data_IF_158430455953
#
_entry.id   IF_158430455953
#
_cell.length_a   1.000
_cell.length_b   1.000
_cell.length_c   1.000
_cell.angle_alpha   90.00
_cell.angle_beta   90.00
_cell.angle_gamma   90.00
#
_symmetry.space_group_name_H-M   'P 1'
#
loop_
_entity.id
_entity.type
_entity.pdbx_description
1 polymer ?
#
# COMPACT_ATOMS: atom_id res chain seq x y z
N UNK A 1 -65.21 -41.49 22.11
CA UNK A 1 -66.05 -40.77 21.37
C UNK A 1 -66.09 -39.14 21.27
N UNK A 2 -65.40 -38.99 19.81
CA UNK A 2 -65.54 -37.57 19.14
C UNK A 2 -65.73 -36.19 20.42
N UNK A 3 -64.57 -35.49 19.54
CA UNK A 3 -65.15 -34.04 18.75
C UNK A 3 -63.88 -34.02 17.71
N UNK A 4 -63.64 -34.14 16.79
CA UNK A 4 -63.05 -33.49 15.63
C UNK A 4 -63.82 -32.17 15.55
N UNK A 5 -63.01 -31.07 14.38
CA UNK A 5 -63.41 -30.09 14.02
C UNK A 5 -63.53 -28.61 14.97
N UNK A 6 -63.14 -27.89 13.75
CA UNK A 6 -63.22 -26.75 13.60
C UNK A 6 -62.21 -25.99 14.48
N UNK A 7 -61.16 -25.65 13.78
CA UNK A 7 -60.18 -24.21 13.59
C UNK A 7 -59.46 -24.06 12.05
N UNK A 8 -60.33 -23.64 11.63
CA UNK A 8 -59.58 -23.27 9.68
C UNK A 8 -59.65 -21.44 10.19
N UNK A 9 -59.25 -21.27 9.98
CA UNK A 9 -59.01 -19.52 9.25
C UNK A 9 -58.38 -18.34 9.85
N UNK A 10 -56.60 -18.54 10.37
CA UNK A 10 -56.61 -17.16 10.43
C UNK A 10 -55.13 -17.08 9.73
N UNK A 11 -54.92 -17.39 8.63
CA UNK A 11 -53.62 -17.12 7.82
C UNK A 11 -53.84 -15.83 7.10
N UNK A 12 -53.59 -15.07 8.16
CA UNK A 12 -53.72 -13.27 7.30
C UNK A 12 -51.85 -13.26 7.12
N UNK A 13 -51.81 -13.31 6.02
CA UNK A 13 -50.35 -12.86 5.34
C UNK A 13 -49.77 -12.40 5.93
N UNK A 14 -48.57 -11.86 6.71
CA UNK A 14 -47.15 -11.46 6.52
C UNK A 14 -46.28 -11.67 5.42
N UNK A 15 -46.81 -10.61 4.17
CA UNK A 15 -45.96 -10.07 3.22
C UNK A 15 -45.09 -9.27 3.85
N UNK A 16 -44.07 -10.65 4.03
CA UNK A 16 -42.74 -9.65 4.35
C UNK A 16 -42.18 -9.17 3.37
N UNK A 17 -42.52 -8.28 3.05
CA UNK A 17 -41.88 -7.25 1.62
C UNK A 17 -40.11 -7.64 1.51
N UNK A 18 -39.87 -8.71 0.95
CA UNK A 18 -38.43 -9.07 0.81
C UNK A 18 -38.12 -7.85 -0.64
N UNK A 19 -37.65 -6.71 -0.10
CA UNK A 19 -37.43 -5.83 -1.17
C UNK A 19 -35.77 -6.48 -2.01
N UNK A 20 -36.78 -7.44 -2.77
CA UNK A 20 -35.95 -7.98 -3.84
C UNK A 20 -34.76 -6.74 -4.13
N UNK A 21 -33.22 -6.45 -3.55
CA UNK A 21 -32.32 -5.90 -4.19
C UNK A 21 -32.33 -6.21 -5.49
N UNK A 22 -32.52 -4.70 -6.45
CA UNK A 22 -32.71 -4.32 -7.62
C UNK A 22 -31.18 -5.30 -8.43
N UNK A 23 -31.23 -6.15 -8.87
CA UNK A 23 -30.46 -6.63 -9.90
C UNK A 23 -30.01 -5.64 -11.11
N UNK A 24 -29.15 -5.09 -11.73
CA UNK A 24 -28.82 -4.61 -12.73
C UNK A 24 -29.89 -4.69 -14.20
N UNK A 25 -30.40 -3.88 -14.66
CA UNK A 25 -31.16 -4.09 -15.28
C UNK A 25 -30.63 -3.82 -17.22
N UNK A 26 -31.71 -4.41 -17.88
CA UNK A 26 -30.98 -4.37 -19.32
C UNK A 26 -31.05 -2.45 -19.40
N UNK A 27 -31.82 -1.67 -19.31
CA UNK A 27 -32.14 -0.30 -19.53
C UNK A 27 -31.38 0.20 -19.06
N UNK A 28 -30.74 -0.18 -17.64
CA UNK A 28 -29.39 0.43 -16.95
C UNK A 28 -28.50 0.41 -17.44
N UNK A 29 -27.87 -1.18 -18.12
CA UNK A 29 -27.01 -1.29 -18.40
C UNK A 29 -26.97 -0.53 -19.84
N UNK A 30 -27.90 -0.24 -20.60
CA UNK A 30 -27.68 0.18 -22.15
C UNK A 30 -27.68 2.14 -21.85
N UNK A 31 -28.50 2.56 -20.25
CA UNK A 31 -27.98 3.84 -20.06
C UNK A 31 -26.77 4.33 -19.83
N UNK A 32 -25.98 3.15 -19.27
CA UNK A 32 -24.45 3.44 -18.77
C UNK A 32 -23.17 3.38 -20.41
N UNK A 33 -24.18 2.41 -21.03
CA UNK A 33 -23.30 2.57 -22.71
C UNK A 33 -23.65 3.54 -23.85
N UNK A 34 -24.65 3.85 -23.58
CA UNK A 34 -25.43 4.36 -24.84
C UNK A 34 -25.61 5.91 -24.06
N UNK A 35 -25.60 6.73 -24.86
CA UNK A 35 -25.77 8.31 -24.88
C UNK A 35 -24.92 9.40 -24.31
N UNK A 36 -25.39 10.55 -24.29
CA UNK A 36 -24.36 11.93 -24.19
C UNK A 36 -23.78 11.20 -22.68
N UNK A 37 -22.58 11.95 -22.50
CA UNK A 37 -21.26 11.46 -21.39
C UNK A 37 -22.33 12.06 -20.15
N UNK A 38 -23.23 12.88 -19.68
CA UNK A 38 -23.46 13.47 -18.61
C UNK A 38 -24.76 12.38 -17.79
N UNK A 39 -25.96 11.93 -19.01
CA UNK A 39 -26.55 11.00 -18.89
C UNK A 39 -26.02 9.89 -18.28
N UNK A 40 -24.82 9.28 -19.04
CA UNK A 40 -24.31 8.27 -18.80
C UNK A 40 -23.51 7.85 -17.50
N UNK A 41 -22.90 9.19 -17.02
CA UNK A 41 -22.39 9.11 -15.53
C UNK A 41 -23.46 9.51 -14.52
N UNK A 42 -24.94 9.81 -14.72
CA UNK A 42 -25.88 9.80 -14.15
C UNK A 42 -26.67 8.60 -14.09
N UNK A 43 -26.86 7.96 -14.71
CA UNK A 43 -26.65 6.26 -15.18
C UNK A 43 -26.11 5.61 -14.07
N UNK A 44 -24.02 5.62 -14.48
CA UNK A 44 -23.54 4.87 -14.05
C UNK A 44 -23.51 5.14 -12.02
N UNK A 45 -24.21 6.51 -12.12
CA UNK A 45 -24.13 6.41 -10.44
C UNK A 45 -25.35 5.88 -10.05
N UNK A 46 -26.21 5.83 -10.68
CA UNK A 46 -27.36 5.48 -9.83
C UNK A 46 -27.35 4.33 -9.77
N UNK A 47 -26.48 3.15 -11.08
CA UNK A 47 -26.74 1.40 -11.21
C UNK A 47 -25.38 1.37 -9.54
N UNK A 48 -24.40 2.44 -9.43
CA UNK A 48 -23.62 1.80 -8.59
C UNK A 48 -24.25 1.95 -7.09
N UNK A 49 -25.16 2.75 -6.83
CA UNK A 49 -26.23 2.90 -5.24
C UNK A 49 -26.83 1.89 -4.96
N UNK A 50 -26.97 1.09 -6.28
CA UNK A 50 -27.81 -0.42 -5.98
C UNK A 50 -26.87 -1.30 -5.34
N UNK A 51 -25.48 -1.10 -5.83
CA UNK A 51 -23.84 -1.76 -5.14
C UNK A 51 -24.62 -3.39 -5.71
N UNK A 52 -24.82 -4.28 -6.80
CA UNK A 52 -25.48 -5.36 -6.55
C UNK A 52 -23.35 -5.47 -7.60
N UNK A 53 -23.43 -7.25 -7.31
CA UNK A 53 -22.46 -7.92 -8.04
C UNK A 53 -22.50 -8.06 -9.60
N UNK A 54 -23.56 -7.76 -10.03
CA UNK A 54 -23.71 -7.94 -11.47
C UNK A 54 -23.23 -6.86 -12.00
N UNK A 55 -23.79 -5.88 -11.22
CA UNK A 55 -23.13 -4.79 -11.48
C UNK A 55 -21.87 -4.25 -11.55
N UNK A 56 -20.97 -4.46 -10.84
CA UNK A 56 -19.75 -4.91 -10.52
C UNK A 56 -19.03 -5.59 -12.17
N UNK A 57 -19.81 -7.23 -12.16
CA UNK A 57 -19.24 -8.00 -13.29
C UNK A 57 -19.26 -6.69 -14.53
N UNK A 58 -20.51 -6.27 -14.64
CA UNK A 58 -20.72 -5.17 -16.03
C UNK A 58 -19.39 -4.12 -16.37
N UNK A 59 -19.46 -3.69 -15.17
CA UNK A 59 -18.44 -2.31 -14.92
C UNK A 59 -16.82 -2.56 -15.20
N UNK A 60 -16.57 -3.56 -14.94
CA UNK A 60 -15.65 -4.57 -14.92
C UNK A 60 -15.16 -4.49 -16.64
N UNK A 61 -16.58 -5.16 -16.88
CA UNK A 61 -16.20 -5.26 -18.09
C UNK A 61 -16.36 -4.16 -19.16
N UNK A 62 -17.13 -3.06 -18.90
CA UNK A 62 -16.61 -1.75 -19.35
C UNK A 62 -15.38 -1.36 -19.18
N UNK A 63 -14.56 -1.42 -18.45
CA UNK A 63 -13.71 -1.10 -17.88
C UNK A 63 -12.23 -1.85 -19.10
N UNK A 64 -12.69 -2.81 -19.01
CA UNK A 64 -11.95 -3.99 -20.14
C UNK A 64 -12.22 -3.56 -21.45
N UNK A 65 -12.86 -3.17 -22.25
CA UNK A 65 -13.22 -2.40 -23.53
C UNK A 65 -13.81 -4.27 -23.93
N UNK A 66 -14.60 -4.66 -23.19
CA UNK A 66 -15.00 -5.64 -24.02
C UNK A 66 -16.46 -5.93 -23.77
N UNK A 67 -17.33 -4.72 -23.93
CA UNK A 67 -18.63 -4.41 -24.08
C UNK A 67 -19.01 -4.28 -25.44
N UNK A 68 -20.04 -4.41 -26.08
CA UNK A 68 -20.70 -4.66 -27.35
C UNK A 68 -22.16 -4.15 -27.01
N UNK A 69 -22.79 -3.29 -27.92
CA UNK A 69 -23.86 -3.06 -28.36
C UNK A 69 -24.65 -3.52 -29.79
N UNK A 70 -25.58 -3.63 -29.74
CA UNK A 70 -25.95 -3.96 -30.77
C UNK A 70 -28.04 -3.36 -30.88
N UNK A 71 -27.93 -2.61 -31.48
CA UNK A 71 -29.70 -2.11 -31.44
C UNK A 71 -29.89 -1.81 -29.64
N UNK A 72 -30.45 -2.57 -29.28
CA UNK A 72 -30.97 -2.52 -27.86
C UNK A 72 -30.63 -3.39 -26.47
N UNK A 73 -29.63 -4.35 -27.47
CA UNK A 73 -28.88 -5.45 -26.16
C UNK A 73 -27.57 -4.72 -26.27
N UNK A 74 -27.09 -4.70 -24.96
CA UNK A 74 -25.68 -4.82 -25.00
C UNK A 74 -24.98 -6.52 -23.99
N UNK A 75 -23.91 -6.37 -24.63
CA UNK A 75 -23.41 -7.70 -24.65
C UNK A 75 -22.02 -7.25 -24.12
N UNK A 76 -21.51 -8.38 -23.29
CA UNK A 76 -20.13 -8.57 -22.78
C UNK A 76 -19.35 -9.68 -24.04
N UNK A 77 -18.27 -9.31 -24.44
CA UNK A 77 -17.61 -10.14 -25.24
C UNK A 77 -16.63 -10.70 -24.62
N UNK A 78 -16.04 -12.26 -24.31
CA UNK A 78 -14.85 -12.25 -24.14
C UNK A 78 -14.74 -13.81 -24.88
N UNK A 79 -13.35 -13.46 -25.52
CA UNK A 79 -13.01 -14.75 -26.29
C UNK A 79 -13.96 -15.28 -26.71
N UNK A 80 -14.24 -14.44 -28.03
CA UNK A 80 -15.19 -14.73 -29.22
C UNK A 80 -16.64 -14.98 -28.59
N UNK A 81 -16.83 -15.10 -27.38
CA UNK A 81 -18.66 -15.46 -26.76
C UNK A 81 -18.92 -14.27 -25.70
N UNK A 82 -20.30 -14.00 -26.47
CA UNK A 82 -21.26 -12.91 -25.77
C UNK A 82 -21.49 -13.66 -24.59
N UNK A 83 -21.87 -12.79 -23.71
CA UNK A 83 -22.68 -12.43 -22.25
C UNK A 83 -23.54 -11.61 -22.47
N UNK A 84 -24.93 -12.13 -21.95
CA UNK A 84 -25.67 -10.80 -21.07
C UNK A 84 -25.03 -10.24 -19.40
N UNK A 85 -25.46 -9.17 -19.77
CA UNK A 85 -24.96 -8.60 -18.47
C UNK A 85 -25.99 -8.64 -17.14
N UNK A 86 -27.12 -9.00 -17.66
CA UNK A 86 -28.13 -9.08 -16.54
C UNK A 86 -28.55 -10.43 -16.30
N UNK A 87 -28.50 -11.24 -17.46
CA UNK A 87 -29.17 -12.99 -17.16
C UNK A 87 -27.68 -13.68 -16.70
N UNK A 88 -26.43 -12.83 -17.04
CA UNK A 88 -25.60 -14.12 -17.14
C UNK A 88 -25.13 -15.36 -18.23
N UNK A 89 -26.18 -15.24 -19.18
CA UNK A 89 -26.51 -16.06 -19.95
C UNK A 89 -25.72 -16.11 -21.25
N UNK A 90 -25.01 -17.41 -21.90
CA UNK A 90 -24.50 -17.11 -23.11
C UNK A 90 -25.50 -16.85 -24.68
N UNK A 91 -24.93 -15.31 -25.20
CA UNK A 91 -25.75 -15.21 -26.34
C UNK A 91 -24.87 -15.20 -27.56
N UNK A 92 -25.30 -15.16 -29.15
CA UNK A 92 -24.66 -15.14 -29.74
C UNK A 92 -24.20 -13.25 -30.26
N UNK A 93 -23.30 -13.54 -30.44
CA UNK A 93 -22.71 -12.39 -30.76
C UNK A 93 -23.27 -11.70 -32.27
N UNK A 94 -24.01 -10.25 -32.40
CA UNK A 94 -24.56 -9.98 -33.56
C UNK A 94 -23.66 -9.75 -34.92
N UNK A 95 -23.42 -9.54 -35.94
CA UNK A 95 -22.57 -9.32 -36.35
C UNK A 95 -22.34 -7.64 -36.82
N UNK A 96 -23.89 -6.73 -36.54
CA UNK A 96 -23.85 -5.38 -36.43
C UNK A 96 -23.43 -4.78 -34.67
N UNK A 97 -22.93 -5.60 -34.12
CA UNK A 97 -22.50 -5.22 -32.65
C UNK A 97 -21.21 -4.52 -32.68
N UNK A 98 -21.39 -2.92 -32.33
CA UNK A 98 -20.40 -2.04 -32.01
C UNK A 98 -19.80 -1.66 -30.75
N UNK A 99 -18.69 -1.81 -30.47
CA UNK A 99 -17.45 -1.65 -29.33
C UNK A 99 -18.16 -0.37 -28.68
N UNK A 100 -18.27 -0.26 -27.34
CA UNK A 100 -19.16 1.07 -26.27
C UNK A 100 -17.56 1.57 -26.19
N UNK A 101 -18.15 2.81 -26.80
CA UNK A 101 -16.74 4.17 -27.07
C UNK A 101 -16.68 5.00 -25.58
N UNK A 102 -15.85 4.60 -24.80
CA UNK A 102 -15.58 5.26 -23.60
C UNK A 102 -15.19 6.94 -23.59
N UNK A 103 -15.29 7.95 -22.67
CA UNK A 103 -14.20 8.57 -23.20
C UNK A 103 -13.76 9.07 -21.74
N UNK A 104 -12.14 9.51 -21.72
CA UNK A 104 -11.42 10.09 -20.89
C UNK A 104 -12.72 10.56 -19.46
N UNK A 105 -13.63 11.23 -19.49
CA UNK A 105 -14.45 11.34 -18.29
C UNK A 105 -14.60 10.05 -17.64
N UNK A 106 -15.61 9.44 -18.73
CA UNK A 106 -16.73 8.06 -18.32
C UNK A 106 -15.69 7.18 -17.57
N UNK A 107 -14.44 7.07 -18.32
CA UNK A 107 -13.49 6.14 -17.41
C UNK A 107 -13.02 6.37 -16.36
N UNK A 108 -12.95 7.82 -16.13
CA UNK A 108 -12.50 8.23 -14.43
C UNK A 108 -13.55 8.08 -13.84
N UNK A 109 -14.88 8.18 -13.90
CA UNK A 109 -16.33 7.81 -12.96
C UNK A 109 -16.19 6.19 -13.44
N UNK A 110 -15.73 5.51 -13.94
CA UNK A 110 -16.13 3.98 -13.98
C UNK A 110 -15.32 3.80 -13.04
N UNK A 111 -14.07 4.01 -12.88
CA UNK A 111 -12.81 3.67 -12.13
C UNK A 111 -12.74 3.95 -11.12
N UNK A 112 -13.75 4.92 -10.78
CA UNK A 112 -14.16 5.37 -9.61
C UNK A 112 -15.30 4.46 -8.63
N UNK A 113 -16.35 4.30 -9.99
CA UNK A 113 -17.49 3.68 -9.28
C UNK A 113 -16.98 1.89 -8.88
N UNK A 114 -15.94 1.78 -9.98
CA UNK A 114 -15.31 0.27 -9.65
C UNK A 114 -14.79 0.21 -8.14
N UNK A 115 -13.64 1.24 -7.98
CA UNK A 115 -13.55 1.42 -6.56
C UNK A 115 -14.47 1.23 -5.53
N UNK A 116 -15.71 1.67 -5.70
CA UNK A 116 -16.53 1.90 -4.75
C UNK A 116 -17.44 0.53 -4.40
N UNK A 117 -17.20 0.16 -5.69
CA UNK A 117 -17.64 -1.47 -5.52
C UNK A 117 -17.28 -2.61 -4.94
N UNK A 118 -16.05 -2.33 -4.82
CA UNK A 118 -14.66 -3.33 -3.91
C UNK A 118 -15.26 -3.02 -2.38
N UNK A 119 -15.74 -1.66 -2.15
CA UNK A 119 -16.53 -2.23 -0.42
C UNK A 119 -17.13 -2.84 -0.03
N UNK A 120 -17.92 -4.13 -1.26
CA UNK A 120 -18.61 -5.16 -0.99
C UNK A 120 -17.88 -6.49 -0.94
N UNK A 121 -16.64 -6.39 -1.86
CA UNK A 121 -15.61 -7.53 -1.90
C UNK A 121 -15.55 -8.12 -0.38
N UNK A 122 -16.12 -9.84 -0.65
CA UNK A 122 -15.35 -11.09 0.40
C UNK A 122 -14.07 -10.25 1.10
N UNK A 123 -12.71 -9.71 0.42
CA UNK A 123 -11.68 -9.67 1.04
C UNK A 123 -11.70 -8.30 1.71
N UNK A 124 -11.64 -8.46 2.98
CA UNK A 124 -11.00 -7.51 3.75
C UNK A 124 -9.97 -6.34 3.54
N UNK A 125 -8.65 -7.56 2.83
CA UNK A 125 -7.66 -5.87 2.01
C UNK A 125 -8.02 -5.14 1.15
N UNK A 126 -9.30 -6.16 0.17
CA UNK A 126 -9.57 -4.82 -0.94
C UNK A 126 -10.93 -4.35 -0.71
N UNK A 127 -11.45 -4.83 0.71
CA UNK A 127 -13.03 -3.02 1.43
C UNK A 127 -11.63 -2.09 1.53
N UNK A 128 -10.80 -2.56 2.65
CA UNK A 128 -9.96 -1.30 3.18
C UNK A 128 -9.51 -0.79 1.94
N UNK A 129 -8.79 -1.19 0.82
CA UNK A 129 -8.04 -0.41 -0.18
C UNK A 129 -9.18 0.33 -0.43
N UNK A 130 -10.18 0.14 -0.94
CA UNK A 130 -11.45 0.73 -1.41
C UNK A 130 -11.84 1.53 -0.49
N UNK A 131 -12.13 1.59 0.50
CA UNK A 131 -12.25 2.57 2.11
C UNK A 131 -11.47 3.94 2.10
N UNK A 132 -10.27 3.61 1.57
CA UNK A 132 -8.99 4.27 1.63
C UNK A 132 -8.83 5.93 0.63
N UNK A 133 -9.49 5.00 -0.54
CA UNK A 133 -9.32 5.33 -2.34
C UNK A 133 -10.58 6.37 -2.09
N UNK A 134 -11.72 6.11 -1.37
CA UNK A 134 -13.03 6.99 -1.19
C UNK A 134 -12.39 7.78 -0.24
N UNK A 135 -12.06 7.84 0.25
CA UNK A 135 -11.32 9.19 1.67
C UNK A 135 -10.59 9.72 1.08
N UNK A 136 -9.83 9.47 0.15
CA UNK A 136 -8.76 10.36 -0.59
C UNK A 136 -9.75 11.65 -1.74
N UNK A 137 -10.36 10.76 -2.10
CA UNK A 137 -11.46 11.36 -3.33
C UNK A 137 -12.96 11.63 -3.05
N UNK A 138 -13.01 12.26 -1.63
CA UNK A 138 -14.57 12.42 -1.30
C UNK A 138 -15.86 12.85 -2.30
N UNK A 139 -16.68 12.22 -2.29
CA UNK A 139 -17.72 12.84 -3.38
C UNK A 139 -19.42 12.07 -2.55
N UNK A 140 -20.06 13.55 -2.55
CA UNK A 140 -21.78 13.15 -2.15
C UNK A 140 -22.44 12.47 -2.56
N UNK A 141 -22.03 12.41 -3.71
CA UNK A 141 -23.23 11.31 -4.71
C UNK A 141 -22.90 9.74 -3.81
N UNK A 142 -21.79 9.68 -3.19
CA UNK A 142 -21.64 7.94 -2.94
C UNK A 142 -22.10 7.74 -1.45
N UNK A 143 -22.88 8.54 -0.88
CA UNK A 143 -23.02 8.88 0.73
C UNK A 143 -23.51 7.56 0.88
N UNK A 144 -25.13 7.38 0.08
CA UNK A 144 -25.96 6.26 -0.03
C UNK A 144 -25.11 5.11 0.40
N UNK A 145 -24.03 4.84 -0.73
CA UNK A 145 -23.17 3.98 -0.98
C UNK A 145 -22.53 3.50 0.07
N UNK A 146 -21.75 4.68 0.83
CA UNK A 146 -21.18 4.62 2.20
C UNK A 146 -21.97 4.13 3.23
N UNK A 147 -23.14 4.57 3.34
CA UNK A 147 -23.80 4.25 4.17
C UNK A 147 -24.44 2.94 4.50
N UNK A 148 -24.87 2.20 3.21
CA UNK A 148 -24.84 0.81 3.04
C UNK A 148 -23.77 -0.07 3.29
N UNK A 149 -22.61 0.30 2.79
CA UNK A 149 -21.22 -0.17 3.35
C UNK A 149 -20.90 -0.23 4.79
N UNK A 150 -21.12 0.29 5.25
CA UNK A 150 -20.88 1.22 7.04
C UNK A 150 -22.02 -0.11 7.60
N UNK A 151 -23.64 0.00 7.14
CA UNK A 151 -24.18 -1.40 7.89
C UNK A 151 -24.23 -2.37 7.81
N UNK A 152 -23.60 -2.98 6.66
CA UNK A 152 -22.51 -4.24 6.20
C UNK A 152 -21.65 -4.98 6.65
N UNK A 153 -20.69 -3.98 7.19
CA UNK A 153 -19.19 -3.91 7.47
C UNK A 153 -19.27 -4.42 8.78
N UNK A 154 -18.67 -5.79 8.64
CA UNK A 154 -17.95 -6.84 9.76
C UNK A 154 -16.92 -6.15 10.81
N UNK A 155 -15.89 -5.75 9.87
CA UNK A 155 -14.25 -5.68 10.23
C UNK A 155 -14.44 -4.09 10.98
N UNK A 156 -13.80 -4.38 12.09
CA UNK A 156 -14.03 -2.99 12.78
C UNK A 156 -12.83 -1.95 12.36
N UNK A 157 -12.13 -2.24 11.37
CA UNK A 157 -11.06 -1.30 11.00
C UNK A 157 -11.69 -0.76 9.76
N UNK A 158 -11.85 -1.83 8.96
CA UNK A 158 -12.47 -1.26 7.41
C UNK A 158 -13.73 -0.12 7.81
N UNK A 159 -14.71 -0.44 8.79
CA UNK A 159 -15.36 0.03 9.31
C UNK A 159 -15.28 1.57 10.08
N UNK A 160 -14.13 1.92 10.66
CA UNK A 160 -13.97 3.02 10.74
C UNK A 160 -13.35 3.74 9.13
N UNK A 161 -12.64 3.67 8.64
CA UNK A 161 -12.17 4.16 7.47
C UNK A 161 -13.52 4.13 6.31
N UNK A 162 -14.57 3.35 6.53
CA UNK A 162 -15.70 3.94 5.65
C UNK A 162 -16.53 5.06 6.54
N UNK A 163 -16.61 4.32 7.87
CA UNK A 163 -16.73 5.94 8.63
C UNK A 163 -16.44 7.45 8.28
N UNK A 164 -15.05 7.50 8.29
CA UNK A 164 -13.99 8.43 7.88
C UNK A 164 -13.88 9.08 6.44
N UNK A 165 -14.28 7.74 5.31
CA UNK A 165 -14.57 8.37 3.77
C UNK A 165 -16.16 8.81 3.65
N UNK A 166 -16.91 8.62 4.76
CA UNK A 166 -18.64 9.34 4.53
C UNK A 166 -18.36 10.20 5.01
N UNK A 167 -17.93 10.46 6.21
CA UNK A 167 -17.48 12.14 6.72
C UNK A 167 -16.64 12.46 6.00
N UNK A 168 -15.71 12.21 5.41
CA UNK A 168 -15.01 13.12 4.00
C UNK A 168 -16.28 13.67 2.60
N UNK A 169 -17.07 12.88 2.59
CA UNK A 169 -18.16 12.85 1.38
C UNK A 169 -18.65 13.99 2.10
N UNK A 170 -19.74 14.34 3.24
CA UNK A 170 -20.30 15.23 3.94
C UNK A 170 -19.72 16.20 4.58
N UNK A 171 -18.79 16.32 4.44
CA UNK A 171 -17.36 17.92 4.74
C UNK A 171 -17.88 18.19 3.44
N UNK A 172 -18.46 18.17 2.29
CA UNK A 172 -18.96 18.99 1.18
C UNK A 172 -20.32 19.06 0.84
N UNK A 173 -20.96 18.57 2.12
CA UNK A 173 -22.54 18.92 1.97
C UNK A 173 -23.20 20.11 2.14
N UNK A 174 -23.67 20.73 1.33
CA UNK A 174 -24.60 22.46 1.62
C UNK A 174 -24.92 22.89 3.05
N UNK A 175 -25.72 21.34 4.00
CA UNK A 175 -25.98 21.91 5.26
C UNK A 175 -24.92 22.29 6.13
N UNK A 176 -24.54 23.34 6.67
CA UNK A 176 -23.59 23.23 7.77
C UNK A 176 -23.70 21.98 8.76
N UNK A 177 -24.58 22.06 9.34
CA UNK A 177 -24.88 20.44 10.55
C UNK A 177 -24.09 19.79 10.45
N UNK A 178 -23.95 19.25 8.84
CA UNK A 178 -23.42 17.99 8.37
C UNK A 178 -22.00 18.20 8.41
N UNK A 179 -21.88 19.20 7.61
CA UNK A 179 -20.37 19.67 7.65
C UNK A 179 -19.78 19.85 8.97
N UNK A 180 -20.68 20.02 9.71
CA UNK A 180 -19.87 19.54 12.01
C UNK A 180 -19.41 18.58 11.86
N UNK A 181 -20.76 17.90 12.14
CA UNK A 181 -20.63 16.24 12.38
C UNK A 181 -19.35 15.95 11.33
N UNK A 182 -19.03 15.89 10.36
CA UNK A 182 -18.33 15.41 9.17
C UNK A 182 -16.99 15.74 9.93
N UNK A 183 -17.03 16.98 10.30
CA UNK A 183 -15.69 17.43 11.03
C UNK A 183 -15.01 16.77 12.43
N UNK A 184 -15.77 16.92 12.93
CA UNK A 184 -16.24 15.74 14.42
C UNK A 184 -15.77 14.25 14.17
N UNK A 185 -16.33 14.18 13.70
CA UNK A 185 -16.19 12.41 13.10
C UNK A 185 -14.52 11.81 12.64
N UNK A 186 -14.25 13.39 11.58
CA UNK A 186 -12.97 13.28 10.96
C UNK A 186 -11.76 13.60 11.88
N UNK A 187 -12.03 13.82 13.24
CA UNK A 187 -11.20 14.60 14.30
C UNK A 187 -10.37 12.99 15.02
N UNK A 188 -11.28 11.72 14.88
CA UNK A 188 -10.21 10.62 15.32
C UNK A 188 -9.57 10.05 14.28
N UNK A 189 -9.60 10.52 13.05
CA UNK A 189 -8.52 9.91 11.96
C UNK A 189 -7.03 9.97 12.60
N UNK A 190 -6.52 9.05 11.96
CA UNK A 190 -5.14 9.01 12.32
C UNK A 190 -4.41 9.10 10.61
N UNK A 191 -5.25 8.87 9.37
CA UNK A 191 -4.64 9.20 7.64
C UNK A 191 -4.09 10.76 7.91
N UNK A 192 -3.17 10.83 7.30
CA UNK A 192 -2.44 11.61 6.44
C UNK A 192 -3.17 12.55 5.61
N UNK A 193 -4.09 11.99 4.73
CA UNK A 193 -5.16 13.00 3.65
C UNK A 193 -5.93 13.22 4.67
N UNK A 194 -6.19 12.87 5.83
CA UNK A 194 -7.74 13.75 6.49
C UNK A 194 -7.65 15.65 6.98
N UNK A 195 -5.51 15.43 6.87
CA UNK A 195 -5.29 16.83 7.12
C UNK A 195 -5.86 17.64 6.11
N UNK A 196 -5.43 17.27 4.64
CA UNK A 196 -5.62 17.88 3.21
C UNK A 196 -7.03 18.45 3.20
N UNK A 197 -7.89 17.24 3.40
CA UNK A 197 -9.08 17.22 3.49
C UNK A 197 -9.82 18.54 4.11
N UNK A 198 -9.52 18.58 5.75
CA UNK A 198 -9.89 19.66 6.44
C UNK A 198 -9.03 20.55 6.25
N UNK A 199 -7.86 21.09 5.86
CA UNK A 199 -7.48 22.54 5.71
C UNK A 199 -7.78 22.87 4.15
N UNK A 200 -8.00 22.11 2.91
CA UNK A 200 -8.78 22.69 2.25
C UNK A 200 -10.39 23.17 2.32
N UNK A 201 -10.93 22.19 3.12
CA UNK A 201 -12.67 23.10 3.47
C UNK A 201 -12.47 24.03 4.69
N UNK A 202 -11.05 24.37 5.35
CA UNK A 202 -11.09 25.48 6.19
C UNK A 202 -11.29 26.85 5.50
N UNK A 203 -10.34 26.51 4.01
CA UNK A 203 -10.31 27.49 3.14
C UNK A 203 -11.50 28.60 2.79
N UNK A 204 -12.83 27.25 2.61
CA UNK A 204 -12.85 27.56 1.64
C UNK A 204 -14.66 27.72 2.60
N UNK A 205 -14.32 26.90 3.55
CA UNK A 205 -15.67 26.65 4.70
C UNK A 205 -15.80 29.02 5.47
N UNK A 206 -17.19 29.20 5.25
CA UNK A 206 -18.14 30.22 6.20
C UNK A 206 -18.37 30.46 6.75
N UNK A 207 -18.97 29.51 7.67
CA UNK A 207 -19.34 29.39 8.58
C UNK A 207 -18.47 29.16 10.02
N UNK A 208 -18.77 29.84 11.00
CA UNK A 208 -18.16 29.97 11.68
C UNK A 208 -18.04 28.94 12.44
N UNK A 209 -19.12 28.60 13.04
CA UNK A 209 -19.40 27.31 13.87
C UNK A 209 -18.72 26.05 13.19
N UNK A 210 -18.83 25.82 11.91
CA UNK A 210 -17.99 25.47 11.43
C UNK A 210 -16.44 25.13 11.20
N UNK A 211 -16.24 26.18 11.00
CA UNK A 211 -14.61 26.61 11.17
C UNK A 211 -13.72 26.22 12.45
N UNK A 212 -14.48 26.62 13.43
CA UNK A 212 -14.09 26.41 14.25
C UNK A 212 -13.97 24.66 14.87
N UNK A 213 -14.96 23.86 14.43
CA UNK A 213 -14.88 22.69 14.84
C UNK A 213 -13.68 22.60 13.63
N UNK A 214 -13.50 22.45 12.27
CA UNK A 214 -12.44 21.89 12.00
C UNK A 214 -10.98 22.51 12.37
N UNK A 215 -11.07 23.39 12.53
CA UNK A 215 -9.57 24.00 13.58
C UNK A 215 -9.42 23.01 14.85
N UNK A 216 -10.15 22.80 15.64
CA UNK A 216 -10.38 22.15 16.15
C UNK A 216 -9.67 20.56 16.14
N UNK A 217 -10.29 19.47 15.02
CA UNK A 217 -10.10 18.72 14.44
C UNK A 217 -9.27 18.41 13.95
N UNK A 218 -8.75 19.54 13.09
CA UNK A 218 -7.40 19.57 13.08
C UNK A 218 -6.19 19.45 13.77
N UNK A 219 -6.22 19.99 14.61
CA UNK A 219 -5.40 20.46 15.45
C UNK A 219 -5.26 18.63 16.41
N UNK A 220 -6.41 18.21 16.70
CA UNK A 220 -6.34 16.66 16.75
C UNK A 220 -5.45 15.32 16.27
N UNK A 221 -5.99 15.86 14.80
CA UNK A 221 -5.78 14.99 13.97
C UNK A 221 -4.11 14.75 13.61
N UNK A 222 -3.41 16.59 13.73
CA UNK A 222 -2.22 16.72 13.80
C UNK A 222 -1.00 16.18 14.81
N UNK A 223 -1.83 16.41 16.17
CA UNK A 223 -1.27 15.40 17.31
C UNK A 223 -1.52 14.11 17.46
N UNK A 224 -2.24 13.33 17.00
CA UNK A 224 -2.36 11.98 16.41
C UNK A 224 -1.08 11.73 15.74
N UNK A 225 -1.11 12.05 14.31
CA UNK A 225 0.36 12.19 13.55
C UNK A 225 1.37 12.30 14.32
N UNK A 226 1.73 13.89 14.77
CA UNK A 226 3.00 13.30 15.46
C UNK A 226 3.41 12.59 15.97
N UNK A 227 2.96 11.58 16.81
CA UNK A 227 3.16 10.70 17.55
C UNK A 227 3.64 9.49 16.70
N UNK A 228 3.45 9.31 15.59
CA UNK A 228 3.58 8.19 15.17
C UNK A 228 5.20 8.50 13.95
N UNK A 229 5.43 9.95 13.44
CA UNK A 229 6.29 10.51 13.24
C UNK A 229 7.69 10.64 14.38
N UNK A 230 7.27 10.67 15.28
CA UNK A 230 8.22 10.82 16.96
C UNK A 230 8.53 9.37 16.76
N UNK A 231 7.87 8.12 16.33
CA UNK A 231 7.96 6.84 17.12
C UNK A 231 8.66 6.26 15.63
N UNK A 232 8.45 6.97 14.24
CA UNK A 232 9.41 6.65 13.09
C UNK A 232 10.71 7.29 13.25
N UNK A 233 10.98 8.51 13.57
CA UNK A 233 12.30 9.22 14.08
C UNK A 233 13.05 8.22 15.19
N UNK A 234 12.58 7.69 16.15
CA UNK A 234 12.97 7.00 17.07
C UNK A 234 13.46 5.46 16.37
N UNK A 235 13.04 4.90 15.69
CA UNK A 235 13.02 3.69 15.50
C UNK A 235 14.24 3.51 14.05
N UNK A 236 13.78 4.79 13.26
CA UNK A 236 15.25 5.16 12.22
C UNK A 236 16.62 5.55 13.22
N UNK A 237 16.47 6.43 13.70
CA UNK A 237 17.89 6.71 15.21
C UNK A 237 18.27 5.24 15.36
N UNK A 238 17.16 4.43 15.76
CA UNK A 238 18.04 3.12 16.35
C UNK A 238 18.53 2.44 15.16
N UNK A 239 17.71 1.90 13.94
CA UNK A 239 18.57 1.58 12.78
C UNK A 239 19.83 1.81 12.67
N UNK A 240 19.97 3.23 12.32
CA UNK A 240 21.24 4.10 12.25
C UNK A 240 22.22 3.91 13.31
N UNK A 241 21.50 3.86 14.29
CA UNK A 241 22.41 3.68 15.75
C UNK A 241 22.99 2.42 15.58
N UNK A 242 21.98 1.36 15.45
CA UNK A 242 22.72 0.08 15.44
C UNK A 242 23.59 -0.24 14.32
N UNK A 243 23.57 0.40 13.25
CA UNK A 243 24.79 0.28 11.92
C UNK A 243 25.96 0.55 12.44
N UNK A 244 26.06 2.37 13.41
CA UNK A 244 26.96 2.63 13.93
C UNK A 244 27.86 2.51 14.64
N UNK A 245 26.99 1.39 15.32
CA UNK A 245 27.20 0.43 16.69
C UNK A 245 27.98 -0.46 16.18
N UNK A 246 27.70 -1.08 15.43
CA UNK A 246 28.54 -2.31 14.55
C UNK A 246 30.09 -1.73 14.30
N UNK A 247 29.67 -1.01 13.46
CA UNK A 247 31.36 -0.22 13.09
C UNK A 247 32.14 0.02 14.20
N UNK A 248 31.40 0.92 14.91
CA UNK A 248 32.27 1.05 16.21
C UNK A 248 33.03 -0.15 16.58
N UNK A 249 32.16 -0.50 17.35
CA UNK A 249 32.40 -2.18 17.65
C UNK A 249 33.65 -3.07 17.13
N UNK A 250 33.51 -2.99 15.74
CA UNK A 250 34.67 -3.46 14.69
C UNK A 250 36.12 -2.47 15.32
N UNK A 251 35.79 -1.38 14.90
CA UNK A 251 36.88 -0.31 15.06
C UNK A 251 37.79 -0.57 16.70
N UNK A 252 36.49 -0.40 18.06
CA UNK A 252 36.72 -0.94 19.33
C UNK A 252 37.68 -2.23 19.19
N UNK A 253 37.25 -2.97 18.52
CA UNK A 253 37.82 -4.66 18.85
C UNK A 253 39.17 -4.06 17.65
N UNK A 254 39.73 -4.08 16.80
CA UNK A 254 41.10 -3.68 15.84
C UNK A 254 41.82 -3.04 17.21
N UNK A 255 41.46 -1.50 17.12
CA UNK A 255 42.28 -0.37 18.28
C UNK A 255 42.39 -1.37 19.56
N UNK A 256 41.62 -1.56 20.23
CA UNK A 256 41.48 -2.24 21.53
C UNK A 256 42.50 -3.65 21.36
N UNK A 257 42.78 -4.86 20.78
CA UNK A 257 43.54 -5.40 20.63
C UNK A 257 45.08 -5.52 19.95
N UNK A 258 44.98 -4.52 18.89
CA UNK A 258 45.86 -4.78 17.85
C UNK A 258 46.97 -2.99 18.58
N UNK A 259 46.22 -1.96 19.20
CA UNK A 259 47.00 -0.75 19.63
C UNK A 259 47.37 -0.22 18.26
N UNK A 260 46.44 -0.38 17.03
CA UNK A 260 46.77 -0.20 15.81
C UNK A 260 45.32 1.07 15.39
N UNK A 261 45.79 2.52 14.72
CA UNK A 261 44.82 2.95 14.47
C UNK A 261 44.81 2.45 12.87
N UNK A 262 43.26 2.06 12.49
CA UNK A 262 43.66 1.49 11.25
C UNK A 262 42.20 2.34 9.95
N UNK A 263 43.18 3.32 9.16
CA UNK A 263 42.33 4.17 8.83
C UNK A 263 41.71 3.26 7.08
N UNK A 264 41.99 1.67 7.32
CA UNK A 264 41.53 1.25 6.14
C UNK A 264 40.57 0.31 6.29
N UNK A 265 39.81 0.52 7.79
CA UNK A 265 38.16 0.02 8.27
C UNK A 265 37.27 -0.12 7.51
N UNK A 266 36.59 1.10 6.69
CA UNK A 266 35.68 1.43 5.78
C UNK A 266 36.17 0.75 4.69
N UNK A 267 37.17 0.38 3.81
CA UNK A 267 37.44 -0.72 2.64
C UNK A 267 37.30 -1.66 3.27
N UNK A 268 37.23 -1.97 3.96
CA UNK A 268 37.58 -4.06 4.55
C UNK A 268 35.71 -4.40 4.55
N UNK A 269 34.74 -2.80 4.94
CA UNK A 269 33.67 -3.40 5.13
C UNK A 269 33.20 -2.84 3.85
N UNK A 270 33.67 -2.35 2.89
CA UNK A 270 33.50 -2.33 1.24
C UNK A 270 34.05 -3.47 0.53
N UNK A 271 34.86 -4.52 0.95
CA UNK A 271 35.32 -5.50 0.44
C UNK A 271 33.95 -6.10 0.70
N UNK A 272 33.65 -6.50 1.81
CA UNK A 272 32.46 -7.40 2.12
C UNK A 272 31.30 -6.99 1.87
N UNK A 273 31.05 -5.69 1.60
CA UNK A 273 29.64 -5.31 0.75
C UNK A 273 30.29 -5.73 -0.81
N UNK A 274 30.85 -5.64 -1.58
CA UNK A 274 31.16 -6.11 -2.59
C UNK A 274 31.42 -7.52 -2.71
N UNK A 275 31.80 -8.69 -1.93
CA UNK A 275 31.65 -9.74 -1.90
C UNK A 275 30.01 -10.20 -1.80
N UNK A 276 29.10 -9.67 -0.96
CA UNK A 276 27.62 -9.20 -1.00
C UNK A 276 27.37 -9.43 -2.25
N UNK A 277 27.63 -8.78 -3.12
CA UNK A 277 27.02 -8.22 -4.27
C UNK A 277 27.51 -9.51 -5.13
N UNK A 278 28.72 -10.30 -5.54
CA UNK A 278 29.48 -10.53 -6.62
C UNK A 278 28.46 -12.17 -5.97
N UNK A 279 28.14 -12.43 -4.55
CA UNK A 279 27.64 -13.80 -4.26
C UNK A 279 25.92 -13.84 -4.81
N UNK A 280 25.01 -12.24 -4.82
CA UNK A 280 24.09 -11.85 -4.94
C UNK A 280 23.92 -12.04 -7.05
N UNK A 281 24.98 -11.40 -7.36
CA UNK A 281 24.96 -11.41 -9.22
C UNK A 281 25.23 -13.22 -9.56
N UNK A 282 26.19 -14.11 -8.73
CA UNK A 282 26.47 -15.59 -8.59
C UNK A 282 24.99 -16.19 -8.58
N UNK A 283 23.95 -16.47 -7.54
CA UNK A 283 22.59 -16.56 -7.50
C UNK A 283 22.01 -16.18 -8.35
N UNK A 284 22.30 -15.09 -9.04
CA UNK A 284 20.81 -14.43 -10.18
C UNK A 284 21.12 -15.42 -11.02
N UNK A 285 22.60 -15.55 -11.60
CA UNK A 285 23.12 -16.00 -12.38
C UNK A 285 22.52 -17.49 -12.63
N UNK A 286 23.32 -17.96 -11.72
CA UNK A 286 22.93 -19.83 -11.21
C UNK A 286 22.03 -20.74 -10.89
N UNK A 287 21.28 -19.97 -9.68
CA UNK A 287 20.28 -20.60 -8.79
C UNK A 287 19.46 -19.61 -8.75
N UNK A 288 18.53 -19.14 -9.56
CA UNK A 288 17.71 -17.44 -9.93
C UNK A 288 16.29 -18.31 -9.12
N UNK A 289 15.70 -19.73 -8.75
CA UNK A 289 14.69 -20.28 -8.29
C UNK A 289 14.68 -20.32 -6.49
N UNK A 290 16.83 -19.84 -5.97
CA UNK A 290 17.24 -19.97 -4.78
C UNK A 290 17.66 -18.72 -3.96
N UNK A 291 17.29 -17.80 -5.43
CA UNK A 291 17.86 -16.19 -4.96
C UNK A 291 17.31 -15.69 -3.85
N UNK A 292 16.28 -15.92 -2.97
CA UNK A 292 15.60 -15.32 -1.65
C UNK A 292 16.93 -16.17 -0.65
N UNK A 293 17.46 -17.17 -0.81
CA UNK A 293 18.47 -17.53 0.01
C UNK A 293 20.19 -17.07 -0.18
N UNK A 294 20.57 -15.97 -0.96
CA UNK A 294 21.81 -15.90 -1.35
C UNK A 294 22.17 -15.06 -0.13
N UNK A 295 21.64 -14.52 0.62
CA UNK A 295 21.92 -13.73 1.81
C UNK A 295 22.83 -14.54 3.01
N UNK A 296 22.24 -15.67 3.02
CA UNK A 296 22.69 -16.96 4.12
C UNK A 296 24.08 -17.10 3.57
N UNK A 297 24.61 -17.14 2.75
CA UNK A 297 25.81 -16.89 1.73
C UNK A 297 26.18 -16.00 2.06
N UNK A 298 26.10 -15.03 1.63
CA UNK A 298 26.72 -13.96 1.31
C UNK A 298 27.42 -13.44 2.87
N UNK A 299 26.82 -13.72 3.71
CA UNK A 299 26.95 -13.02 5.41
C UNK A 299 28.60 -13.74 5.42
N UNK A 300 28.45 -15.40 5.73
CA UNK A 300 29.78 -16.10 5.75
C UNK A 300 31.12 -15.67 4.50
N UNK A 301 30.55 -15.27 3.05
CA UNK A 301 31.44 -14.89 2.21
C UNK A 301 31.51 -13.03 1.88
N UNK A 302 31.17 -12.61 3.09
CA UNK A 302 31.39 -11.44 3.05
C UNK A 302 32.65 -11.18 4.22
N UNK A 303 32.13 -12.44 5.47
CA UNK A 303 33.32 -12.11 6.69
C UNK A 303 34.38 -12.43 6.12
N UNK A 304 34.49 -13.95 5.39
CA UNK A 304 35.78 -14.30 4.84
C UNK A 304 36.84 -13.52 3.62
N UNK A 305 35.88 -12.89 2.95
CA UNK A 305 36.67 -11.84 2.14
C UNK A 305 37.43 -10.91 2.98
N UNK A 306 37.12 -10.19 3.57
CA UNK A 306 36.82 -8.77 5.07
C UNK A 306 38.76 -9.75 5.38
N UNK A 307 38.10 -10.99 6.36
CA UNK A 307 39.22 -11.53 7.21
C UNK A 307 40.54 -11.83 6.10
N UNK A 308 40.11 -12.48 4.72
CA UNK A 308 41.08 -12.29 3.90
C UNK A 308 42.35 -11.27 3.65
N UNK A 309 41.64 -10.30 3.60
CA UNK A 309 42.06 -8.68 2.95
C UNK A 309 43.01 -8.07 4.13
N UNK A 310 42.16 -8.40 5.10
CA UNK A 310 42.35 -7.98 6.38
C UNK A 310 43.76 -8.48 7.13
N UNK A 311 43.78 -10.44 7.04
CA UNK A 311 44.82 -11.02 7.08
C UNK A 311 46.49 -10.62 6.32
N UNK A 312 45.92 -10.66 5.08
CA UNK A 312 47.27 -10.23 4.07
C UNK A 312 47.39 -8.38 4.67
N UNK A 313 46.65 -7.68 4.69
CA UNK A 313 47.54 -6.63 5.44
C UNK A 313 48.18 -6.48 6.52
N UNK A 314 47.57 -7.22 7.28
CA UNK A 314 48.27 -7.44 8.61
C UNK A 314 49.33 -8.23 8.54
N UNK A 315 49.43 -9.20 7.73
CA UNK A 315 50.89 -9.94 7.45
C UNK A 315 51.91 -9.41 6.69
N UNK A 316 51.66 -8.51 5.67
CA UNK A 316 52.04 -8.24 5.04
C UNK A 316 53.02 -6.30 5.37
N UNK A 317 51.89 -5.47 6.28
CA UNK A 317 52.53 -4.55 6.60
C UNK A 317 52.50 -4.33 7.81
N UNK A 318 51.05 -4.45 8.48
CA UNK A 318 50.91 -4.14 9.87
C UNK A 318 51.96 -4.44 10.95
N UNK A 319 51.79 -5.62 10.62
CA UNK A 319 53.12 -6.38 11.67
C UNK A 319 54.68 -5.82 11.86
N UNK A 320 54.90 -5.25 10.56
CA UNK A 320 56.61 -4.69 10.42
C UNK A 320 56.11 -3.02 11.22
N UNK A 321 55.18 -2.44 11.59
CA UNK A 321 54.90 -1.13 11.60
C UNK A 321 54.07 -1.29 13.24
N UNK A 322 54.14 -2.62 14.60
CA UNK A 322 53.41 -2.39 15.23
C UNK A 322 54.51 -1.57 16.26
N UNK A 323 53.86 -0.57 17.08
CA UNK A 323 54.62 -0.30 18.21
C UNK A 323 55.01 1.37 17.17
N UNK A 324 54.82 1.84 16.03
CA UNK A 324 55.09 2.85 15.52
C UNK A 324 53.86 3.67 14.94
N UNK A 325 52.53 3.99 16.05
CA UNK A 325 51.51 5.01 15.55
C UNK A 325 51.10 5.99 14.40
N UNK A 326 52.34 6.81 13.93
CA UNK A 326 52.39 7.59 13.04
C UNK A 326 52.50 6.82 11.93
N UNK A 327 53.43 5.75 11.73
CA UNK A 327 53.87 5.23 10.20
C UNK A 327 52.86 3.87 10.05
N UNK A 328 51.74 3.95 10.98
CA UNK A 328 50.90 2.15 10.84
C UNK A 328 49.23 3.64 10.48
N UNK A 329 49.53 4.91 10.96
CA UNK A 329 48.43 5.48 10.09
C UNK A 329 48.59 5.83 8.73
N UNK A 330 49.74 6.07 8.65
CA UNK A 330 49.92 6.35 6.75
C UNK A 330 50.19 5.25 6.19
N UNK A 331 50.57 4.59 6.69
CA UNK A 331 50.43 2.90 5.78
C UNK A 331 49.05 2.89 5.34
N UNK A 332 48.00 2.52 6.74
CA UNK A 332 46.92 1.86 6.28
C UNK A 332 45.97 3.26 5.68
N UNK A 333 46.22 4.33 5.53
CA UNK A 333 45.91 5.55 4.57
C UNK A 333 46.00 5.18 2.96
N UNK A 334 47.13 4.94 2.80
CA UNK A 334 47.75 4.22 1.28
C UNK A 334 47.21 3.14 1.23
N UNK A 335 47.01 1.98 2.16
CA UNK A 335 46.09 0.94 1.37
C UNK A 335 44.75 1.01 1.37
N UNK A 336 44.33 2.30 2.13
CA UNK A 336 43.11 2.45 2.14
C UNK A 336 42.75 3.06 0.60
N UNK A 337 43.15 4.35 0.11
CA UNK A 337 43.63 4.36 -1.35
C UNK A 337 43.50 3.24 -2.81
N UNK A 338 44.70 2.20 -2.32
CA UNK A 338 44.88 1.38 -3.19
C UNK A 338 43.25 -0.09 -3.23
N UNK A 339 42.85 0.04 -1.70
CA UNK A 339 41.97 -0.95 -1.79
C UNK A 339 40.91 -0.13 -2.78
N UNK A 340 40.49 1.17 -2.56
CA UNK A 340 39.42 1.82 -3.18
C UNK A 340 39.54 1.93 -4.60
N UNK A 341 40.64 2.26 -5.28
CA UNK A 341 41.17 2.38 -6.93
C UNK A 341 40.78 0.99 -6.98
N UNK A 342 41.46 -0.06 -6.15
CA UNK A 342 41.14 -1.38 -6.50
C UNK A 342 39.96 -2.23 -7.26
N UNK A 343 39.44 -1.57 -6.23
CA UNK A 343 37.44 -1.87 -6.43
C UNK A 343 37.01 -1.24 -7.72
N UNK A 344 36.97 -0.17 -7.73
CA UNK A 344 36.56 1.08 -8.90
C UNK A 344 37.16 0.58 -9.88
N UNK A 345 38.25 -0.29 -9.83
CA UNK A 345 38.66 -0.86 -11.51
C UNK A 345 38.31 -2.24 -11.72
N UNK A 346 37.83 -3.12 -11.00
CA UNK A 346 37.14 -4.24 -10.83
C UNK A 346 35.33 -3.98 -10.93
N UNK A 347 35.11 -3.48 -10.59
CA UNK A 347 33.58 -3.25 -10.17
C UNK A 347 32.60 -1.96 -11.68
N UNK A 348 33.52 -1.00 -11.33
CA UNK A 348 33.44 0.30 -12.45
C UNK A 348 33.07 1.74 -11.14
N UNK A 349 32.88 2.69 -11.60
CA UNK A 349 32.85 4.05 -10.68
C UNK A 349 31.41 4.11 -10.22
N UNK A 350 30.33 3.19 -11.03
CA UNK A 350 29.09 3.17 -10.62
C UNK A 350 28.48 2.93 -9.32
N UNK A 351 27.81 2.88 -8.11
CA UNK A 351 27.23 2.33 -6.91
C UNK A 351 26.52 0.98 -7.68
N UNK A 352 26.56 -0.17 -6.68
CA UNK A 352 25.95 -1.34 -7.45
C UNK A 352 24.97 -1.59 -6.14
N UNK A 353 24.14 -1.88 -6.84
CA UNK A 353 22.76 -2.09 -5.92
C UNK A 353 22.87 -3.86 -5.29
N UNK A 354 22.74 -4.05 -3.53
CA UNK A 354 22.26 -4.70 -3.44
C UNK A 354 20.71 -5.30 -2.94
N UNK A 355 19.95 -5.90 -3.75
CA UNK A 355 18.45 -6.33 -3.50
C UNK A 355 18.01 -7.19 -2.28
N UNK A 356 16.87 -6.26 -1.60
CA UNK A 356 16.72 -7.21 -0.44
C UNK A 356 16.08 -8.51 -1.31
N UNK A 357 16.42 -9.82 -0.52
CA UNK A 357 15.11 -11.12 -0.49
C UNK A 357 13.74 -10.52 -0.34
N UNK A 358 12.88 -11.85 -0.89
CA UNK A 358 11.57 -11.39 -0.95
C UNK A 358 11.10 -11.43 0.72
N UNK A 359 11.63 -11.76 1.37
CA UNK A 359 11.16 -12.29 3.14
C UNK A 359 11.44 -11.00 3.56
N UNK A 360 12.72 -10.40 3.04
CA UNK A 360 13.01 -8.71 4.14
C UNK A 360 12.06 -8.05 3.40
N UNK A 361 11.75 -8.13 2.24
CA UNK A 361 10.74 -7.34 1.40
C UNK A 361 9.52 -6.76 1.94
N UNK A 362 9.09 -5.56 2.34
CA UNK A 362 7.85 -4.99 2.83
C UNK A 362 8.16 -4.34 3.99
N UNK A 363 7.00 -3.79 4.78
CA UNK A 363 7.14 -3.42 5.93
C UNK A 363 6.41 -3.69 6.60
N UNK A 364 6.41 -3.73 7.81
CA UNK A 364 5.16 -3.72 9.43
C UNK A 364 4.38 -2.58 9.54
N UNK A 365 3.33 -2.16 8.95
CA UNK A 365 2.25 -1.19 9.60
C UNK A 365 1.71 -1.38 10.31
N UNK A 366 2.43 -0.16 11.89
CA UNK A 366 2.06 -0.44 12.69
C UNK A 366 0.75 0.56 12.99
N UNK A 367 0.86 1.85 12.35
CA UNK A 367 -0.09 3.31 12.50
C UNK A 367 0.19 3.50 11.01
N UNK A 368 -1.57 4.68 10.72
CA UNK A 368 -1.26 4.73 9.03
C UNK A 368 -0.21 5.58 8.30
N UNK A 369 0.44 6.44 9.33
CA UNK A 369 1.88 6.85 9.13
C UNK A 369 2.84 6.45 9.54
N UNK A 370 3.00 5.15 9.90
CA UNK A 370 4.51 4.68 10.94
C UNK A 370 4.47 3.28 9.76
N UNK A 371 5.04 3.03 9.05
CA UNK A 371 5.92 2.15 8.77
C UNK A 371 7.19 1.49 8.71
N UNK A 372 7.44 0.38 9.57
CA UNK A 372 8.80 -0.48 10.12
C UNK A 372 9.47 -1.20 9.14
N UNK A 373 9.97 -0.69 8.04
CA UNK A 373 10.83 -1.61 6.77
C UNK A 373 11.23 -3.08 7.49
N UNK A 374 11.00 -4.11 7.20
CA UNK A 374 11.36 -5.69 7.99
C UNK A 374 13.01 -6.11 7.89
N UNK A 375 13.64 -5.13 6.40
CA UNK A 375 15.19 -5.26 6.97
C UNK A 375 16.01 -4.04 7.65
N UNK A 376 15.33 -3.17 8.17
CA UNK A 376 15.95 -2.29 9.37
C UNK A 376 15.93 -3.08 10.77
N UNK A 377 14.16 -3.68 11.04
CA UNK A 377 13.72 -4.64 11.59
C UNK A 377 15.11 -5.84 12.16
N UNK A 378 15.32 -6.11 11.16
CA UNK A 378 16.58 -7.55 10.89
C UNK A 378 17.79 -6.89 11.41
N UNK A 379 18.49 -5.74 11.07
CA UNK A 379 19.39 -5.14 11.24
C UNK A 379 19.78 -4.62 12.72
N UNK A 380 18.64 -4.12 13.56
CA UNK A 380 18.63 -3.80 14.30
C UNK A 380 19.06 -5.15 15.58
N UNK A 381 18.12 -6.11 15.38
CA UNK A 381 18.08 -7.83 16.01
C UNK A 381 19.29 -8.12 15.66
N UNK A 382 19.85 -8.25 14.31
CA UNK A 382 21.61 -8.66 14.20
C UNK A 382 22.07 -7.93 14.98
N UNK A 383 22.16 -6.46 15.19
CA UNK A 383 23.38 -5.98 16.12
C UNK A 383 23.46 -6.00 17.27
N UNK A 384 22.09 -6.42 17.73
CA UNK A 384 22.00 -6.64 19.40
C UNK A 384 22.50 -8.14 19.24
N UNK A 385 22.15 -9.17 18.30
CA UNK A 385 23.56 -10.26 18.34
C UNK A 385 24.51 -10.74 18.46
N UNK A 386 24.81 -9.49 18.17
CA UNK A 386 26.26 -9.17 17.70
C UNK A 386 27.05 -8.94 19.20
N UNK A 387 26.09 -7.74 19.86
CA UNK A 387 26.78 -7.28 21.06
C UNK A 387 26.68 -8.57 22.45
N UNK A 388 25.76 -9.19 22.16
CA UNK A 388 25.50 -10.62 23.10
C UNK A 388 26.64 -11.64 23.08
#
# INVERSE_FOLDING_TARGET
MNKWMTNALCIAGLWCGLTAAQALTMDEARGIAVGESDARVEALAKAVAQGDEKTAVYLQALSDDVVKISKDQVIMVRDGQGTDPVTGQSVAVPEDAEDVMLNNRLRGELDTALAALKLFSPDVKVRRLAALSLLKEPDTSRQALLEKALANEKDAHVQSLVRQARAAALLNSEAPNDRLLAARELADSQQPETLLLLNQRLTEEQEPSVKKQIQSSLTTVQNSLHWGERLGTLFTGASLGSILLLVALGLAITYGLMGVINMAHGELMMIGAYATYVVQVLFRQYLPDAFDAYLVVAVPAAFASAALVGAVMERTVLKHLYGRPLETLLATWGISLVLMQGVRSIFGAQNVGVENPTWMSGSLQLLPNLQLPWNRLLIIVFAAAVLV
#
